data_IF_061775305859
#
_entry.id   IF_061775305859
#
_cell.length_a   1.000
_cell.length_b   1.000
_cell.length_c   1.000
_cell.angle_alpha   90.00
_cell.angle_beta   90.00
_cell.angle_gamma   90.00
#
_symmetry.space_group_name_H-M   'P 1'
#
loop_
_entity.id
_entity.type
_entity.pdbx_description
1 polymer ?
#
# COMPACT_ATOMS: atom_id res chain seq x y z
N UNK A 1 12.19 -12.89 -4.67
CA UNK A 1 10.99 -12.36 -4.82
C UNK A 1 10.53 -11.22 -4.01
N UNK A 2 10.27 -10.45 -4.33
CA UNK A 2 10.41 -9.19 -3.85
C UNK A 2 8.73 -8.84 -3.57
N UNK A 3 9.24 -8.19 -2.34
CA UNK A 3 7.76 -7.73 -1.97
C UNK A 3 8.03 -6.07 -0.98
N UNK A 4 6.58 -5.05 -1.41
CA UNK A 4 6.16 -3.88 -1.07
C UNK A 4 5.33 -3.54 -0.32
N UNK A 5 5.39 -2.91 1.12
CA UNK A 5 4.19 -2.72 2.17
C UNK A 5 4.74 -1.44 2.48
N UNK A 6 3.82 0.20 1.77
CA UNK A 6 4.30 1.28 2.30
C UNK A 6 3.66 1.64 3.57
N UNK A 7 3.90 2.37 4.16
CA UNK A 7 2.95 3.34 5.18
C UNK A 7 2.22 4.36 4.19
N UNK A 8 1.23 4.27 5.12
CA UNK A 8 0.84 5.89 4.85
C UNK A 8 0.17 6.85 6.16
N UNK A 9 1.19 6.86 6.63
CA UNK A 9 0.92 7.88 8.09
C UNK A 9 2.15 8.03 8.62
N UNK A 10 2.20 9.07 9.67
CA UNK A 10 3.85 9.42 10.13
C UNK A 10 3.53 9.67 11.81
N UNK A 11 4.89 8.98 12.28
CA UNK A 11 5.20 8.92 13.60
C UNK A 11 5.12 10.42 14.11
N UNK A 12 4.17 10.81 15.10
CA UNK A 12 4.24 11.87 15.88
C UNK A 12 4.06 11.97 17.28
N UNK A 13 5.18 11.67 18.36
CA UNK A 13 5.28 11.35 19.58
C UNK A 13 4.14 12.52 20.15
N UNK A 14 3.67 11.90 21.05
CA UNK A 14 3.14 10.15 21.37
C UNK A 14 2.54 9.39 20.36
N UNK A 15 1.79 10.28 19.37
CA UNK A 15 0.82 9.27 18.86
C UNK A 15 1.19 9.52 17.31
N UNK A 16 0.53 8.06 16.67
CA UNK A 16 0.27 7.96 15.14
C UNK A 16 -0.51 9.12 14.82
N UNK A 17 -0.18 9.51 13.54
CA UNK A 17 -0.99 10.68 12.83
C UNK A 17 -1.40 9.98 11.31
N UNK A 18 -2.61 10.26 11.23
CA UNK A 18 -3.29 9.22 10.13
C UNK A 18 -4.15 10.54 9.43
N UNK A 19 -3.28 11.40 9.02
CA UNK A 19 -4.03 12.51 7.95
C UNK A 19 -3.15 12.46 6.71
N UNK A 20 -3.78 12.74 5.77
CA UNK A 20 -3.65 12.20 4.23
C UNK A 20 -3.11 10.36 4.00
N UNK A 21 -4.44 9.84 3.97
CA UNK A 21 -4.08 8.38 4.04
C UNK A 21 -4.07 8.38 2.68
N UNK A 22 -3.53 7.87 1.17
CA UNK A 22 -3.14 8.02 0.44
C UNK A 22 -4.97 7.05 0.05
N UNK A 23 -5.69 7.42 -1.01
CA UNK A 23 -6.29 6.77 -1.41
C UNK A 23 -6.19 5.26 -1.86
N UNK A 24 -7.14 4.41 -1.94
CA UNK A 24 -6.79 2.65 -2.36
C UNK A 24 -6.60 3.00 -3.63
N UNK A 25 -6.79 3.72 -4.42
CA UNK A 25 -6.95 3.82 -5.84
C UNK A 25 -5.31 4.16 -6.79
N UNK A 26 -5.37 5.14 -5.71
CA UNK A 26 -3.71 5.69 -5.84
C UNK A 26 -2.69 4.43 -5.45
N UNK A 27 -2.66 4.23 -4.31
CA UNK A 27 -2.11 3.11 -4.51
C UNK A 27 -1.81 2.01 -5.17
N UNK A 28 -2.73 1.89 -5.83
CA UNK A 28 -2.73 0.54 -6.79
C UNK A 28 -1.98 1.08 -8.12
N UNK A 29 -2.18 2.08 -8.16
CA UNK A 29 -0.95 2.86 -9.15
C UNK A 29 0.32 2.93 -8.93
N UNK A 30 0.71 3.16 -8.02
CA UNK A 30 2.31 2.85 -7.68
C UNK A 30 2.65 1.22 -7.39
N UNK A 31 1.68 0.61 -6.88
CA UNK A 31 2.08 -0.95 -6.98
C UNK A 31 1.68 -1.33 -8.08
N UNK A 32 1.29 -1.02 -9.04
CA UNK A 32 1.40 -1.33 -10.57
C UNK A 32 2.37 -1.11 -10.98
N UNK A 33 3.69 0.10 -11.16
CA UNK A 33 4.76 0.39 -11.14
C UNK A 33 5.81 -0.95 -10.51
N UNK A 34 5.12 -0.54 -8.99
CA UNK A 34 6.23 -1.97 -8.54
C UNK A 34 6.39 -3.37 -8.84
N UNK A 35 5.25 -3.96 -9.64
CA UNK A 35 4.59 -5.30 -10.51
C UNK A 35 5.66 -5.18 -11.68
N UNK A 36 5.88 -3.96 -12.29
CA UNK A 36 7.07 -3.58 -13.14
C UNK A 36 8.13 -3.80 -12.70
N UNK A 37 8.69 -3.45 -12.29
CA UNK A 37 9.76 -3.19 -10.85
C UNK A 37 10.20 -4.64 -10.67
N UNK A 38 8.81 -6.00 -10.85
CA UNK A 38 9.93 -7.57 -9.87
C UNK A 38 9.09 -7.74 -8.61
N UNK A 39 8.41 -6.89 -8.21
CA UNK A 39 7.37 -6.68 -7.05
C UNK A 39 6.33 -7.60 -7.92
N UNK A 40 6.35 -8.74 -6.37
CA UNK A 40 5.22 -9.58 -6.63
C UNK A 40 4.31 -10.25 -5.44
N UNK A 41 4.80 -9.04 -4.62
CA UNK A 41 3.87 -9.64 -3.20
C UNK A 41 3.80 -8.04 -2.58
N UNK A 42 2.08 -7.61 -2.62
CA UNK A 42 1.88 -6.14 -2.31
C UNK A 42 1.40 -6.26 -0.70
N UNK A 43 1.12 -5.37 0.23
CA UNK A 43 0.83 -5.47 1.59
C UNK A 43 0.56 -3.67 1.81
N UNK A 44 0.17 -3.52 2.79
CA UNK A 44 0.21 -2.13 3.44
C UNK A 44 0.96 -2.44 5.07
N UNK A 45 1.14 -1.24 5.71
CA UNK A 45 1.54 -1.08 6.85
C UNK A 45 0.62 -0.12 7.95
N UNK A 46 1.57 1.03 8.28
CA UNK A 46 0.25 1.69 9.24
C UNK A 46 -0.41 2.54 8.10
N UNK A 47 -1.37 2.86 8.58
CA UNK A 47 -3.03 4.02 7.90
C UNK A 47 -3.02 3.19 6.70
N UNK A 48 -2.95 1.45 6.26
CA UNK A 48 -3.62 0.78 5.39
C UNK A 48 -4.43 0.09 5.51
N UNK A 49 -5.82 0.03 4.89
CA UNK A 49 -6.79 -1.09 5.83
C UNK A 49 -7.52 -1.89 4.84
N UNK A 50 -8.37 -2.70 4.94
CA UNK A 50 -9.02 -3.16 4.04
C UNK A 50 -9.33 -3.08 2.66
N UNK A 51 -9.71 -1.86 2.35
CA UNK A 51 -9.77 -0.91 1.44
C UNK A 51 -8.78 -1.06 0.16
N UNK A 52 -7.68 -0.94 0.78
CA UNK A 52 -6.28 -0.68 0.33
C UNK A 52 -5.77 -1.86 -0.54
N UNK A 53 -6.15 -3.13 0.44
CA UNK A 53 -5.96 -4.14 0.49
C UNK A 53 -6.82 -5.20 -0.66
N UNK A 54 -7.92 -4.61 -0.97
CA UNK A 54 -8.62 -5.06 -1.75
C UNK A 54 -8.22 -4.45 -3.43
N UNK A 55 -8.45 -3.00 -3.39
CA UNK A 55 -7.35 -2.24 -4.52
C UNK A 55 -6.03 -3.38 -4.71
N UNK A 56 -5.66 -3.57 -3.74
CA UNK A 56 -4.47 -4.35 -4.39
C UNK A 56 -4.81 -5.37 -4.77
N UNK A 57 -5.74 -6.59 -4.53
CA UNK A 57 -6.16 -7.87 -4.73
C UNK A 57 -6.34 -7.70 -6.47
N UNK A 58 -6.36 -6.23 -6.85
CA UNK A 58 -6.59 -6.36 -8.58
C UNK A 58 -5.22 -6.55 -9.32
N UNK A 59 -3.95 -6.79 -8.74
CA UNK A 59 -2.76 -6.89 -9.15
C UNK A 59 -2.49 -8.28 -8.61
N UNK A 60 -3.38 -9.35 -8.84
CA UNK A 60 -3.09 -10.82 -8.53
C UNK A 60 -3.44 -11.44 -9.89
N UNK A 61 -2.39 -11.88 -10.84
CA UNK A 61 -2.63 -12.65 -11.78
C UNK A 61 -3.61 -13.90 -11.83
N UNK A 62 -4.60 -14.00 -12.18
CA UNK A 62 -4.99 -15.30 -11.96
C UNK A 62 -4.13 -16.28 -12.67
#
# INVERSE_FOLDING_TARGET
MLMAYPDSGYFVAPNWQFEDIIEPQALLEYATGWKKSGCSIFGGCCGLGPEHTTALSKLKSV
#
